data_IF_662154964279
#
_entry.id   IF_662154964279
#
_cell.length_a   1.000
_cell.length_b   1.000
_cell.length_c   1.000
_cell.angle_alpha   90.00
_cell.angle_beta   90.00
_cell.angle_gamma   90.00
#
_symmetry.space_group_name_H-M   'P 1'
#
loop_
_entity.id
_entity.type
_entity.pdbx_description
1 polymer ?
#
# COMPACT_ATOMS: atom_id res chain seq x y z
N UNK A 1 -2.56 -18.51 -2.21
CA UNK A 1 -0.98 -18.79 -2.95
C UNK A 1 -1.66 -19.25 -4.27
N UNK A 2 -2.50 -20.75 -4.27
CA UNK A 2 -2.63 -21.82 -5.66
C UNK A 2 -3.40 -20.57 -6.63
N UNK A 3 -4.20 -19.94 -6.22
CA UNK A 3 -4.62 -18.84 -7.32
C UNK A 3 -4.00 -18.03 -8.02
N UNK A 4 -3.06 -17.70 -6.98
CA UNK A 4 -1.61 -16.73 -7.76
C UNK A 4 -0.69 -17.08 -8.69
N UNK A 5 -0.35 -18.59 -7.95
CA UNK A 5 0.52 -19.47 -8.92
C UNK A 5 -0.09 -19.45 -10.32
N UNK A 6 -1.75 -19.84 -9.54
CA UNK A 6 -2.05 -20.22 -11.20
C UNK A 6 -2.47 -19.45 -12.23
N UNK A 7 -2.65 -18.25 -11.69
CA UNK A 7 -2.34 -16.68 -13.06
C UNK A 7 -1.28 -16.39 -13.15
N UNK A 8 -0.41 -16.88 -12.34
CA UNK A 8 1.36 -16.69 -12.82
C UNK A 8 1.77 -17.64 -14.24
N UNK A 9 0.78 -19.31 -13.72
CA UNK A 9 1.05 -19.71 -15.22
C UNK A 9 0.75 -19.84 -16.09
N UNK A 10 -0.46 -18.92 -15.86
CA UNK A 10 -1.50 -18.89 -17.24
C UNK A 10 -0.80 -17.41 -17.94
N UNK A 11 0.24 -16.59 -16.87
CA UNK A 11 0.58 -15.34 -17.87
C UNK A 11 2.07 -15.77 -18.93
N UNK A 12 2.36 -17.39 -17.73
CA UNK A 12 3.96 -17.59 -18.36
C UNK A 12 3.35 -18.43 -19.62
N UNK A 13 2.21 -19.05 -20.00
CA UNK A 13 2.29 -20.05 -21.02
C UNK A 13 1.79 -19.08 -22.21
N UNK A 14 1.31 -17.70 -22.18
CA UNK A 14 1.61 -16.62 -23.19
C UNK A 14 2.51 -16.55 -24.01
N UNK A 15 3.97 -16.21 -22.99
CA UNK A 15 4.82 -15.47 -23.41
C UNK A 15 5.95 -16.01 -23.08
N UNK A 16 5.90 -17.54 -23.14
CA UNK A 16 7.15 -19.16 -23.06
C UNK A 16 7.07 -19.29 -24.08
N UNK A 17 8.11 -19.90 -24.55
CA UNK A 17 9.06 -20.67 -25.42
C UNK A 17 8.01 -22.13 -25.38
N UNK A 18 7.85 -22.79 -26.66
CA UNK A 18 6.86 -24.04 -27.01
C UNK A 18 7.35 -25.12 -26.00
N UNK A 19 8.77 -25.34 -25.28
CA UNK A 19 9.27 -26.33 -25.02
C UNK A 19 9.00 -26.09 -22.98
N UNK A 20 8.95 -25.13 -22.50
CA UNK A 20 8.16 -24.47 -21.37
C UNK A 20 7.09 -24.93 -21.37
N UNK A 21 5.84 -24.16 -22.39
CA UNK A 21 4.57 -24.87 -22.34
C UNK A 21 3.98 -25.87 -21.99
N UNK A 22 4.91 -26.78 -21.99
CA UNK A 22 4.26 -28.08 -22.00
C UNK A 22 4.41 -28.48 -20.11
N UNK A 23 5.71 -28.22 -20.01
CA UNK A 23 6.05 -28.24 -18.52
C UNK A 23 5.38 -27.27 -17.32
N UNK A 24 4.96 -26.07 -17.89
CA UNK A 24 4.02 -25.38 -17.52
C UNK A 24 2.36 -25.85 -17.58
N UNK A 25 2.33 -26.22 -18.44
CA UNK A 25 1.02 -27.14 -18.43
C UNK A 25 0.82 -28.07 -17.61
N UNK A 26 1.79 -28.87 -17.21
CA UNK A 26 1.56 -30.14 -16.54
C UNK A 26 1.80 -29.63 -15.04
N UNK A 27 2.27 -28.54 -14.53
CA UNK A 27 2.53 -28.17 -13.15
C UNK A 27 0.76 -27.10 -12.96
N UNK A 28 0.70 -26.87 -13.85
CA UNK A 28 -0.76 -26.31 -13.68
C UNK A 28 -1.85 -27.30 -13.43
N UNK A 29 -2.01 -28.30 -14.18
CA UNK A 29 -2.82 -29.02 -14.09
C UNK A 29 -2.63 -29.80 -12.96
N UNK A 30 -1.86 -30.10 -12.09
CA UNK A 30 -1.36 -30.51 -10.84
C UNK A 30 -1.55 -29.46 -9.95
N UNK A 31 -1.87 -28.31 -9.67
CA UNK A 31 -1.68 -27.09 -8.48
C UNK A 31 -3.84 -26.78 -8.77
N UNK A 32 -3.89 -27.73 -10.25
CA UNK A 32 -5.34 -27.33 -9.97
C UNK A 32 -6.37 -28.50 -9.54
N UNK A 33 -5.82 -29.58 -9.78
CA UNK A 33 -6.07 -30.66 -9.02
C UNK A 33 -5.92 -30.73 -7.62
N UNK A 34 -5.07 -30.09 -7.08
CA UNK A 34 -4.64 -29.83 -5.55
C UNK A 34 -5.74 -28.85 -5.12
N UNK A 35 -6.16 -28.05 -5.67
CA UNK A 35 -6.65 -26.97 -5.59
C UNK A 35 -8.25 -27.57 -5.55
N UNK A 36 -8.81 -28.40 -6.23
CA UNK A 36 -9.67 -28.87 -6.00
C UNK A 36 -10.39 -30.03 -4.72
N UNK A 37 -8.75 -30.83 -4.31
CA UNK A 37 -9.36 -31.16 -3.38
C UNK A 37 -8.81 -30.95 -2.28
N UNK A 38 -8.12 -29.74 -1.85
CA UNK A 38 -8.13 -28.51 -0.96
C UNK A 38 -9.35 -27.64 -0.68
N UNK A 39 -10.37 -28.09 -1.81
CA UNK A 39 -11.36 -26.52 -2.03
C UNK A 39 -11.76 -25.54 -2.01
N UNK A 40 -10.13 -25.28 -2.46
CA UNK A 40 -9.37 -23.66 -3.10
C UNK A 40 -9.87 -23.00 -3.96
N UNK A 41 -10.61 -21.81 -3.44
CA UNK A 41 -11.08 -21.16 -4.89
C UNK A 41 -9.53 -20.71 -5.72
N UNK A 42 -9.62 -20.97 -7.28
CA UNK A 42 -8.67 -20.25 -8.00
C UNK A 42 -8.99 -18.80 -8.70
N UNK A 43 -10.06 -18.15 -8.44
CA UNK A 43 -10.45 -17.21 -9.15
C UNK A 43 -9.69 -16.11 -8.35
N UNK A 44 -9.42 -14.97 -9.55
CA UNK A 44 -8.77 -13.87 -9.27
C UNK A 44 -9.34 -12.84 -7.96
N UNK A 45 -10.60 -12.71 -8.41
CA UNK A 45 -11.84 -12.04 -7.49
C UNK A 45 -12.71 -12.83 -6.66
N UNK A 46 -12.16 -13.64 -5.47
CA UNK A 46 -13.33 -14.00 -4.60
C UNK A 46 -14.23 -13.06 -4.08
N UNK A 47 -15.16 -13.61 -4.01
CA UNK A 47 -16.25 -12.75 -2.93
C UNK A 47 -16.09 -11.92 -1.65
N UNK A 48 -14.92 -12.93 -1.13
CA UNK A 48 -14.16 -12.12 0.01
C UNK A 48 -13.46 -10.88 -0.68
N UNK A 49 -12.77 -10.58 -1.55
CA UNK A 49 -12.06 -9.83 -2.15
C UNK A 49 -12.97 -8.86 -2.84
N UNK A 50 -14.30 -9.34 -3.26
CA UNK A 50 -15.38 -8.11 -4.02
C UNK A 50 -16.03 -7.87 -2.47
N UNK A 51 -16.28 -8.66 -1.40
CA UNK A 51 -16.74 -7.42 0.18
C UNK A 51 -16.33 -6.77 0.46
N UNK A 52 -14.40 -6.86 0.64
CA UNK A 52 -13.24 -6.25 1.18
C UNK A 52 -13.03 -4.55 0.07
N UNK A 53 -13.43 -5.34 -0.97
CA UNK A 53 -13.47 -3.73 -1.83
C UNK A 53 -14.49 -2.75 -1.35
N UNK A 54 -15.64 -3.23 -1.13
CA UNK A 54 -16.75 -2.95 -0.65
C UNK A 54 -16.31 -1.16 0.44
N UNK A 55 -15.33 -1.98 1.33
CA UNK A 55 -15.17 -1.49 2.43
C UNK A 55 -13.78 -0.38 2.67
N UNK A 56 -13.52 -0.57 1.52
CA UNK A 56 -12.01 1.01 0.93
C UNK A 56 -11.85 1.88 1.35
N UNK A 57 -11.80 2.99 1.95
CA UNK A 57 -11.79 4.09 2.37
C UNK A 57 -11.18 4.70 1.35
N UNK A 58 -9.84 4.34 0.84
CA UNK A 58 -8.95 5.58 -0.52
C UNK A 58 -8.35 4.36 -0.84
N UNK A 59 -8.00 4.69 -1.57
CA UNK A 59 -6.66 3.87 -2.64
C UNK A 59 -5.42 4.27 -2.76
N UNK A 60 -4.47 4.46 -2.14
CA UNK A 60 -3.07 5.09 -1.93
C UNK A 60 -2.35 4.57 -3.13
N UNK A 61 -0.94 5.30 -3.47
CA UNK A 61 0.13 4.98 -4.47
C UNK A 61 0.12 3.78 -5.36
N UNK A 62 -0.20 2.71 -4.65
CA UNK A 62 0.32 1.56 -4.37
C UNK A 62 -1.05 0.76 -5.25
N UNK A 63 -2.17 1.62 -5.14
CA UNK A 63 -3.44 0.89 -5.42
C UNK A 63 -4.33 -0.23 -4.70
N UNK A 64 -4.20 -0.74 -3.63
CA UNK A 64 -4.24 -1.68 -3.00
C UNK A 64 -5.59 -1.68 -1.97
N UNK A 65 -5.52 -0.22 -1.84
CA UNK A 65 -7.09 0.25 -1.11
C UNK A 65 -6.42 0.48 0.71
N UNK A 66 -7.23 1.18 1.23
CA UNK A 66 -6.94 1.10 2.34
C UNK A 66 -8.40 0.88 2.98
N UNK A 67 -8.35 -0.11 4.00
CA UNK A 67 -9.76 0.01 5.13
C UNK A 67 -9.20 0.06 6.27
N UNK A 68 -10.36 0.87 7.14
CA UNK A 68 -9.83 1.26 8.58
C UNK A 68 -11.24 1.12 9.22
N UNK A 69 -11.67 1.30 10.34
CA UNK A 69 -12.85 1.30 11.21
C UNK A 69 -13.47 2.77 10.51
N UNK A 70 -14.52 2.46 9.71
CA UNK A 70 -15.12 3.76 9.10
C UNK A 70 -16.70 3.91 9.87
N UNK A 71 -17.13 4.42 10.61
CA UNK A 71 -18.64 5.20 10.54
C UNK A 71 -19.06 5.96 9.51
N UNK A 72 -20.04 5.46 8.46
CA UNK A 72 -20.88 5.83 7.77
C UNK A 72 -22.13 6.73 7.80
N UNK A 73 -22.70 6.64 9.38
CA UNK A 73 -23.34 7.96 9.90
C UNK A 73 -22.31 8.97 10.04
N UNK A 74 -21.76 8.86 11.21
CA UNK A 74 -20.59 10.02 11.78
C UNK A 74 -19.64 10.53 10.75
N UNK A 75 -19.01 9.49 9.72
CA UNK A 75 -18.39 10.19 8.99
C UNK A 75 -17.02 10.03 9.38
N UNK A 76 -16.85 9.15 10.26
CA UNK A 76 -15.72 9.18 11.29
C UNK A 76 -14.76 8.38 11.09
N UNK A 77 -13.62 8.06 11.38
CA UNK A 77 -12.25 6.84 10.91
C UNK A 77 -11.43 6.97 10.00
N UNK A 78 -11.90 8.26 8.53
CA UNK A 78 -11.21 8.40 7.74
C UNK A 78 -11.70 9.92 7.32
N UNK A 79 -10.71 10.53 6.24
CA UNK A 79 -11.37 11.74 5.81
C UNK A 79 -10.01 12.20 4.73
N UNK A 80 -10.82 13.00 3.68
CA UNK A 80 -9.49 12.91 2.28
C UNK A 80 -8.84 13.59 2.93
N UNK A 81 -6.80 13.66 2.41
CA UNK A 81 -5.86 14.38 2.47
C UNK A 81 -6.06 16.17 1.99
N UNK A 82 -5.18 16.85 2.21
CA UNK A 82 -5.43 18.36 1.55
C UNK A 82 -5.05 17.88 -0.09
N UNK A 83 -4.37 17.02 -0.51
CA UNK A 83 -4.55 17.43 -2.04
C UNK A 83 -4.43 16.11 -2.47
N UNK A 84 -4.83 15.41 -3.71
CA UNK A 84 -5.31 14.46 -4.74
C UNK A 84 -4.30 13.88 -4.76
N UNK A 85 -4.62 12.56 -5.28
CA UNK A 85 -2.92 11.68 -5.36
C UNK A 85 -2.33 11.99 -6.68
N UNK A 86 -2.63 13.03 -7.46
CA UNK A 86 -1.43 13.35 -9.35
C UNK A 86 -1.42 14.78 -8.65
N UNK A 87 -1.42 15.83 -7.76
CA UNK A 87 -0.90 16.64 -7.10
C UNK A 87 0.16 16.18 -6.05
N UNK A 88 -0.50 14.95 -4.97
CA UNK A 88 0.98 14.92 -4.21
C UNK A 88 1.75 14.47 -4.80
N UNK A 89 1.76 13.53 -5.57
CA UNK A 89 2.60 12.66 -6.44
C UNK A 89 3.80 13.65 -7.53
N UNK A 90 3.05 15.11 -7.53
CA UNK A 90 3.87 16.05 -8.11
C UNK A 90 4.64 16.56 -7.26
N UNK A 91 4.03 17.29 -6.56
CA UNK A 91 4.98 17.61 -4.81
C UNK A 91 6.30 16.53 -4.69
N UNK A 92 5.75 15.47 -4.47
CA UNK A 92 6.33 14.57 -3.99
C UNK A 92 7.82 14.06 -4.79
N UNK A 93 7.34 14.46 -6.23
CA UNK A 93 8.48 14.35 -7.70
C UNK A 93 9.36 15.37 -7.49
N UNK A 94 8.53 16.51 -7.34
CA UNK A 94 9.50 17.94 -7.24
C UNK A 94 10.48 17.85 -5.88
N UNK A 95 10.05 17.45 -4.80
CA UNK A 95 10.76 17.82 -3.42
C UNK A 95 11.92 16.61 -3.63
N UNK A 96 11.86 15.09 -4.54
CA UNK A 96 13.13 14.64 -4.60
C UNK A 96 13.64 14.71 -5.50
N UNK A 97 13.76 15.70 -6.42
CA UNK A 97 14.93 16.14 -7.30
C UNK A 97 14.95 17.32 -7.30
N UNK A 98 14.84 17.99 -5.86
CA UNK A 98 15.06 19.46 -5.55
C UNK A 98 16.73 19.30 -5.16
N UNK A 99 17.02 20.63 -5.58
CA UNK A 99 18.41 21.14 -4.89
C UNK A 99 18.15 21.87 -3.14
N UNK A 100 19.13 21.55 -2.59
CA UNK A 100 18.67 22.00 -1.36
C UNK A 100 18.16 23.29 -0.79
N UNK A 101 18.11 24.01 -1.87
CA UNK A 101 17.64 25.73 -1.49
C UNK A 101 16.42 25.98 -1.54
N UNK A 102 15.83 24.55 -3.14
CA UNK A 102 14.61 24.76 -3.27
C UNK A 102 13.88 23.50 -2.47
N UNK A 103 14.01 23.19 -1.34
CA UNK A 103 13.47 21.68 -0.64
C UNK A 103 12.69 22.75 0.00
N UNK A 104 13.20 23.65 1.34
CA UNK A 104 12.00 24.29 1.57
C UNK A 104 10.73 25.03 1.08
N UNK A 105 10.89 25.36 -0.26
CA UNK A 105 9.56 25.59 -0.72
C UNK A 105 8.69 24.66 -0.96
N UNK A 106 8.70 23.31 -1.61
CA UNK A 106 8.33 22.45 -1.74
C UNK A 106 7.65 21.68 -0.29
N UNK A 107 8.17 21.72 0.76
CA UNK A 107 8.07 21.64 2.13
C UNK A 107 6.96 22.44 2.33
N UNK A 108 7.12 23.78 2.55
CA UNK A 108 5.94 24.74 2.95
C UNK A 108 4.77 24.46 2.05
N UNK A 109 4.93 24.29 1.14
CA UNK A 109 3.34 23.37 -0.07
C UNK A 109 2.98 22.26 0.31
N UNK A 110 4.02 21.12 1.28
CA UNK A 110 3.27 20.15 1.60
C UNK A 110 2.92 20.01 3.06
N UNK A 111 3.29 21.39 3.87
CA UNK A 111 2.90 21.55 5.26
C UNK A 111 1.19 21.60 5.25
N UNK A 112 0.42 22.15 4.67
CA UNK A 112 -1.08 21.73 4.76
C UNK A 112 -1.23 20.61 4.94
N UNK A 113 -0.82 19.46 4.47
CA UNK A 113 -1.59 18.20 4.09
C UNK A 113 -0.55 17.26 5.64
N UNK A 114 0.32 17.52 5.90
CA UNK A 114 0.97 17.39 7.56
C UNK A 114 0.29 17.80 8.22
N UNK A 115 -0.38 19.02 8.29
CA UNK A 115 -1.03 19.57 9.18
C UNK A 115 -2.94 19.20 9.66
N UNK A 116 -3.06 18.64 7.86
CA UNK A 116 -4.45 18.49 8.10
C UNK A 116 -4.74 17.22 8.68
N UNK A 117 -3.93 16.10 8.17
CA UNK A 117 -3.29 14.87 8.66
C UNK A 117 -2.77 14.80 10.25
N UNK A 118 -2.56 15.55 10.64
CA UNK A 118 -2.60 15.71 12.23
C UNK A 118 -4.22 16.04 12.65
N UNK A 119 -4.38 16.90 12.47
CA UNK A 119 -6.05 17.13 12.92
C UNK A 119 -6.59 16.09 12.71
N UNK A 120 -6.37 15.45 11.72
CA UNK A 120 -7.17 14.07 11.40
C UNK A 120 -7.30 12.77 12.14
N UNK A 121 -5.76 12.87 12.79
CA UNK A 121 -6.08 11.86 13.66
C UNK A 121 -6.57 12.58 14.99
N UNK A 122 -6.30 13.84 15.23
CA UNK A 122 -7.03 14.10 17.11
C UNK A 122 -7.95 14.05 16.36
N UNK A 123 -8.81 14.15 15.74
CA UNK A 123 -10.15 13.76 15.45
C UNK A 123 -10.92 12.72 15.02
N UNK A 124 -10.00 11.37 15.41
CA UNK A 124 -10.06 10.36 15.51
C UNK A 124 -10.59 9.26 13.82
N UNK A 125 -9.64 10.20 12.91
CA UNK A 125 -9.81 9.82 11.24
C UNK A 125 -8.68 9.43 11.03
N UNK A 126 -8.45 8.28 11.76
CA UNK A 126 -6.50 7.63 11.80
C UNK A 126 -6.52 7.23 10.11
N UNK A 127 -7.25 6.72 9.43
CA UNK A 127 -7.10 6.49 8.05
C UNK A 127 -6.14 7.93 7.26
N UNK A 128 -6.43 8.69 7.60
CA UNK A 128 -5.41 10.27 6.75
C UNK A 128 -4.24 10.15 6.66
N UNK A 129 -3.57 9.42 8.28
CA UNK A 129 -2.31 9.52 8.45
C UNK A 129 -1.70 8.64 7.98
N UNK A 130 -2.47 7.19 8.02
CA UNK A 130 -2.27 6.04 6.95
C UNK A 130 -1.90 6.08 5.69
N UNK A 131 -2.96 6.78 4.98
CA UNK A 131 -2.96 7.05 3.72
C UNK A 131 -1.74 8.36 3.16
N UNK A 132 -1.55 9.24 3.98
CA UNK A 132 -0.04 10.47 3.57
C UNK A 132 1.44 8.89 3.57
N UNK A 133 1.59 8.13 4.84
CA UNK A 133 2.59 7.23 5.32
C UNK A 133 2.93 6.62 3.89
N UNK A 134 2.02 5.80 3.67
CA UNK A 134 1.73 4.48 2.57
C UNK A 134 2.03 5.12 0.90
N UNK A 135 1.40 6.62 0.69
CA UNK A 135 1.40 7.88 -0.38
C UNK A 135 3.35 8.00 -0.29
N UNK A 136 3.61 8.61 0.71
CA UNK A 136 5.12 8.73 0.56
C UNK A 136 6.04 7.50 0.41
N UNK A 137 5.55 6.30 0.96
CA UNK A 137 6.37 5.10 1.20
C UNK A 137 6.52 4.54 -0.17
N UNK A 138 5.14 4.73 -1.17
CA UNK A 138 5.00 4.18 -2.40
C UNK A 138 5.60 5.03 -3.73
N UNK A 139 5.99 6.59 -3.34
CA UNK A 139 6.75 7.34 -4.30
C UNK A 139 7.93 6.98 -4.04
N UNK A 140 8.56 6.49 -2.63
CA UNK A 140 10.14 6.30 -2.23
C UNK A 140 10.87 7.97 -2.39
N UNK A 141 10.00 8.77 -1.78
CA UNK A 141 10.33 10.02 -1.84
C UNK A 141 11.75 9.93 0.41
N UNK A 142 13.06 10.18 0.27
CA UNK A 142 13.57 9.55 1.15
C UNK A 142 13.81 11.08 2.26
N UNK A 143 13.35 12.30 1.39
CA UNK A 143 13.79 13.24 2.52
C UNK A 143 12.34 13.44 3.71
N UNK A 144 11.00 12.12 3.37
CA UNK A 144 9.96 12.24 3.96
C UNK A 144 10.55 10.86 5.05
N UNK A 145 11.16 10.11 4.92
CA UNK A 145 11.09 8.88 5.73
C UNK A 145 10.66 8.95 7.13
N UNK A 146 11.18 10.02 8.01
CA UNK A 146 10.52 9.71 9.31
C UNK A 146 9.20 10.58 9.47
N UNK A 147 9.05 11.73 8.37
CA UNK A 147 7.66 11.75 8.28
C UNK A 147 6.56 10.67 8.32
N UNK A 148 6.76 9.48 7.27
CA UNK A 148 5.90 8.07 7.33
C UNK A 148 6.19 7.73 8.01
N UNK A 149 7.11 7.10 8.89
CA UNK A 149 7.45 6.78 9.74
C UNK A 149 6.14 7.04 10.92
N UNK A 150 6.40 8.60 11.34
CA UNK A 150 5.89 9.07 12.08
C UNK A 150 4.42 8.55 11.98
N UNK A 151 3.64 9.01 10.78
CA UNK A 151 2.40 8.92 10.63
C UNK A 151 1.87 7.91 10.48
N UNK A 152 2.81 6.61 10.18
CA UNK A 152 2.29 5.40 9.94
C UNK A 152 2.35 4.48 10.99
N UNK A 153 3.52 4.80 12.51
CA UNK A 153 3.39 4.43 13.46
C UNK A 153 2.44 4.27 14.65
N UNK A 154 2.32 6.10 14.31
CA UNK A 154 1.29 6.76 15.39
C UNK A 154 -0.49 6.34 14.85
N UNK A 155 -1.00 6.47 13.68
CA UNK A 155 -1.85 6.09 13.51
C UNK A 155 -2.65 4.74 13.18
N UNK A 156 -1.04 3.25 13.20
CA UNK A 156 -1.48 1.80 13.52
C UNK A 156 -2.07 1.62 15.03
N UNK A 157 -0.57 2.68 15.95
CA UNK A 157 -1.13 2.53 16.96
C UNK A 157 -2.43 2.97 17.97
N UNK A 158 -2.93 3.95 17.58
CA UNK A 158 -4.31 4.55 17.37
C UNK A 158 -5.59 3.37 17.28
N UNK A 159 -5.19 2.58 16.15
CA UNK A 159 -6.24 1.88 15.52
C UNK A 159 -6.10 0.47 16.01
N UNK A 160 -5.10 0.22 17.32
CA UNK A 160 -4.79 -0.99 18.07
C UNK A 160 -3.83 -1.75 17.07
N UNK A 161 -3.45 -1.65 16.12
CA UNK A 161 -2.50 -2.18 15.28
C UNK A 161 -0.97 -1.92 15.47
N UNK A 162 -0.40 -2.63 16.55
CA UNK A 162 1.30 -2.25 17.14
C UNK A 162 1.92 -3.29 16.47
N UNK A 163 1.37 -4.07 15.75
CA UNK A 163 2.43 -5.39 14.85
C UNK A 163 2.42 -4.46 13.56
N UNK A 164 1.60 -3.58 12.81
CA UNK A 164 2.09 -3.13 11.95
C UNK A 164 3.01 -1.19 12.25
N UNK A 165 2.77 -1.08 13.20
CA UNK A 165 3.67 -0.14 13.51
C UNK A 165 5.34 -0.51 13.32
N UNK A 166 5.13 -1.52 14.41
CA UNK A 166 6.88 -2.47 14.62
C UNK A 166 7.28 -2.53 13.00
N UNK A 167 6.28 -3.27 12.15
CA UNK A 167 7.29 -3.60 11.25
C UNK A 167 7.09 -2.21 10.02
N UNK A 168 6.68 -0.94 10.16
CA UNK A 168 7.14 0.16 9.61
C UNK A 168 8.35 0.84 10.33
N UNK A 169 8.58 0.71 11.88
CA UNK A 169 9.67 1.21 12.68
C UNK A 169 11.26 0.04 11.97
N UNK A 170 10.69 -0.99 11.90
CA UNK A 170 12.04 -2.32 11.32
C UNK A 170 12.01 -1.94 9.58
N UNK A 171 11.58 -1.90 9.15
CA UNK A 171 11.58 -1.16 7.83
C UNK A 171 12.21 0.27 7.18
N UNK A 172 11.59 1.33 8.38
CA UNK A 172 12.01 2.37 8.09
C UNK A 172 13.53 2.54 8.59
N UNK A 173 13.97 1.71 9.53
CA UNK A 173 15.23 1.84 10.14
C UNK A 173 16.33 1.02 9.00
N UNK A 174 15.89 0.40 8.19
CA UNK A 174 16.82 -0.30 7.38
C UNK A 174 16.28 -0.65 5.69
N UNK A 175 15.40 0.78 5.75
CA UNK A 175 15.22 0.65 4.04
C UNK A 175 16.13 1.11 2.71
N UNK A 176 17.02 -0.51 2.77
CA UNK A 176 17.90 -0.38 1.50
C UNK A 176 17.05 -0.63 0.33
N UNK A 177 18.24 -0.94 -0.58
CA UNK A 177 17.87 -1.42 -1.92
C UNK A 177 19.03 -2.42 -2.01
N UNK A 178 17.62 -4.24 -2.40
CA UNK A 178 17.99 -5.64 -2.57
C UNK A 178 17.53 -6.05 -1.20
N UNK A 179 18.22 -7.63 -1.08
CA UNK A 179 17.82 -8.61 -0.96
C UNK A 179 19.07 -9.03 0.47
N UNK A 180 20.10 -8.03 0.46
CA UNK A 180 21.22 -8.11 1.68
C UNK A 180 20.77 -7.85 3.09
N UNK A 181 20.54 -9.13 3.67
CA UNK A 181 20.02 -9.11 5.15
C UNK A 181 21.19 -9.33 5.91
N UNK A 182 21.94 -8.19 5.82
CA UNK A 182 23.77 -8.11 6.44
C UNK A 182 22.97 -7.84 8.06
#
# INVERSE_FOLDING_TARGET
IFAAINMYLDDLKKTGDPFKKMHVGRMQSSIKKEAENLKVDLTQRTDAIISREKKVVTRTFNKIGLVVPFNRKSQLGYRELALNNKDLNTLFTKLQNALPEQRPKYLAELQPVFTNASIAADECDFGTGIELGWNIISHGVDSLNSTALRFLATNYRLLNKEVFAKIAEAHMSNRKKGCDLG
#
